data_IF_686512198186
#
_entry.id   IF_686512198186
#
_cell.length_a   1.000
_cell.length_b   1.000
_cell.length_c   1.000
_cell.angle_alpha   90.00
_cell.angle_beta   90.00
_cell.angle_gamma   90.00
#
_symmetry.space_group_name_H-M   'P 1'
#
loop_
_entity.id
_entity.type
_entity.pdbx_description
1 polymer ?
#
# COMPACT_ATOMS: atom_id res chain seq x y z
N UNK A 1 7.98 -53.80 64.59
CA UNK A 1 7.14 -53.45 63.20
C UNK A 1 7.12 -52.27 62.97
N UNK A 2 8.20 -51.61 62.04
CA UNK A 2 8.02 -50.26 62.09
C UNK A 2 7.72 -49.81 60.33
N UNK A 3 6.81 -49.28 60.25
CA UNK A 3 6.23 -49.05 58.58
C UNK A 3 6.86 -47.38 58.39
N UNK A 4 7.92 -47.84 57.34
CA UNK A 4 8.63 -46.72 56.82
C UNK A 4 7.45 -46.01 55.60
N UNK A 5 7.32 -44.54 56.03
CA UNK A 5 5.77 -43.76 55.25
C UNK A 5 7.23 -43.48 53.81
N UNK A 6 7.08 -43.95 53.43
CA UNK A 6 7.94 -42.96 51.71
C UNK A 6 7.04 -41.82 51.08
N UNK A 7 7.39 -40.53 51.03
CA UNK A 7 7.23 -39.40 51.33
C UNK A 7 7.71 -38.89 49.47
N UNK A 8 6.89 -39.05 48.37
CA UNK A 8 7.42 -38.82 47.35
C UNK A 8 7.02 -37.10 47.11
N UNK A 9 8.76 -36.85 46.42
CA UNK A 9 9.13 -35.28 46.44
C UNK A 9 8.81 -35.07 44.44
N UNK A 10 7.48 -34.03 44.70
CA UNK A 10 6.72 -34.12 43.17
C UNK A 10 8.01 -33.03 42.69
N UNK A 11 8.66 -32.70 41.65
CA UNK A 11 9.68 -32.14 40.71
C UNK A 11 8.64 -31.42 40.15
N UNK A 12 8.19 -29.80 40.09
CA UNK A 12 7.49 -29.42 39.32
C UNK A 12 8.51 -28.65 38.15
N UNK A 13 8.33 -29.23 36.91
CA UNK A 13 8.90 -28.39 36.36
C UNK A 13 8.19 -27.07 35.39
N UNK A 14 8.75 -26.25 35.54
CA UNK A 14 8.25 -24.59 35.32
C UNK A 14 8.67 -25.07 34.03
N UNK A 15 8.07 -25.00 32.96
CA UNK A 15 8.22 -24.60 31.63
C UNK A 15 8.45 -23.36 31.26
N UNK A 16 9.35 -22.21 31.17
CA UNK A 16 9.64 -21.15 31.26
C UNK A 16 9.19 -20.94 29.20
N UNK A 17 7.83 -20.50 29.16
CA UNK A 17 7.28 -20.13 27.68
C UNK A 17 8.20 -18.67 27.35
N UNK A 18 9.11 -18.85 26.47
CA UNK A 18 9.67 -17.46 25.71
C UNK A 18 8.89 -17.05 25.27
N UNK A 19 8.39 -15.90 25.28
CA UNK A 19 7.90 -14.85 24.45
C UNK A 19 8.42 -14.61 23.44
N UNK A 20 8.26 -14.50 22.08
CA UNK A 20 8.64 -14.21 20.77
C UNK A 20 9.30 -12.77 21.31
N UNK A 21 10.71 -12.21 21.08
CA UNK A 21 11.16 -11.48 21.03
C UNK A 21 10.53 -10.39 19.55
N UNK A 22 9.89 -9.56 20.07
CA UNK A 22 9.50 -8.87 18.77
C UNK A 22 9.86 -8.11 17.99
N UNK A 23 10.42 -8.45 16.45
CA UNK A 23 11.04 -7.38 15.49
C UNK A 23 10.78 -5.85 15.69
N UNK A 24 11.42 -5.08 16.55
CA UNK A 24 10.85 -4.32 17.19
C UNK A 24 12.35 -3.57 17.15
N UNK A 25 12.65 -2.31 16.25
CA UNK A 25 13.98 -1.49 16.13
C UNK A 25 14.99 -2.20 15.31
N UNK A 26 14.51 -2.18 13.92
CA UNK A 26 15.46 -1.53 13.10
C UNK A 26 15.33 -0.01 13.17
N UNK A 27 16.24 0.12 13.05
CA UNK A 27 16.49 2.11 13.02
C UNK A 27 16.33 1.87 11.89
N UNK A 28 15.79 3.05 11.44
CA UNK A 28 14.98 4.03 10.48
C UNK A 28 16.15 3.94 9.20
N UNK A 29 16.21 3.46 8.20
CA UNK A 29 17.34 3.43 6.95
C UNK A 29 17.51 4.99 6.93
N UNK A 30 19.13 5.04 7.04
CA UNK A 30 19.35 6.34 6.98
C UNK A 30 19.46 7.05 5.61
N UNK A 31 18.60 6.65 4.54
CA UNK A 31 18.23 7.20 3.09
C UNK A 31 16.79 6.60 2.84
N UNK A 32 17.09 6.96 1.66
CA UNK A 32 15.52 6.69 0.68
C UNK A 32 15.73 4.69 0.40
N UNK A 33 14.80 4.16 0.56
CA UNK A 33 14.38 2.93 0.29
C UNK A 33 13.54 2.58 -1.05
N UNK A 34 14.02 1.89 -1.94
CA UNK A 34 13.42 1.71 -3.32
C UNK A 34 13.00 0.08 -3.39
N UNK A 35 11.38 0.49 -3.65
CA UNK A 35 10.73 -0.82 -4.31
C UNK A 35 10.92 -1.13 -5.69
N UNK A 36 11.62 -2.06 -6.07
CA UNK A 36 11.35 -2.30 -7.49
C UNK A 36 9.90 -2.36 -8.37
N UNK A 37 9.93 -1.98 -9.35
CA UNK A 37 8.81 -1.94 -10.29
C UNK A 37 8.10 -3.36 -10.92
N UNK A 38 7.22 -4.39 -10.69
CA UNK A 38 6.99 -5.18 -11.44
C UNK A 38 6.82 -4.90 -12.81
N UNK A 39 7.40 -3.90 -13.45
CA UNK A 39 7.20 -3.38 -14.79
C UNK A 39 8.53 -3.46 -15.56
N UNK A 40 8.91 -3.65 -16.42
CA UNK A 40 10.34 -3.63 -17.19
C UNK A 40 10.08 -2.19 -17.74
N UNK A 41 9.55 -1.15 -16.83
CA UNK A 41 10.64 0.09 -16.99
C UNK A 41 11.57 0.54 -16.24
N UNK A 42 11.84 1.90 -16.36
CA UNK A 42 13.07 2.56 -15.63
C UNK A 42 12.32 3.23 -14.45
N UNK A 43 11.69 2.52 -13.50
CA UNK A 43 10.64 3.24 -12.49
C UNK A 43 11.23 1.78 -11.17
N UNK A 44 10.60 2.63 -10.02
CA UNK A 44 10.59 2.29 -8.72
C UNK A 44 9.01 2.28 -8.55
N UNK A 45 8.15 0.77 -8.22
CA UNK A 45 6.77 1.00 -7.56
C UNK A 45 6.28 2.36 -6.71
N UNK A 46 7.27 1.98 -5.58
CA UNK A 46 7.82 3.14 -4.72
C UNK A 46 8.81 3.96 -3.58
N UNK A 47 9.06 4.28 -3.36
CA UNK A 47 9.87 5.02 -2.65
C UNK A 47 9.93 5.73 -1.14
N UNK A 48 10.33 4.66 -0.11
CA UNK A 48 10.17 5.28 1.25
C UNK A 48 11.09 6.23 1.65
N UNK A 49 10.73 7.07 2.09
CA UNK A 49 11.95 8.06 3.07
C UNK A 49 11.39 8.22 4.44
N UNK A 50 12.13 7.96 4.99
CA UNK A 50 11.74 8.03 6.82
C UNK A 50 10.37 7.52 6.54
N UNK A 51 9.33 8.10 7.41
CA UNK A 51 7.71 7.64 7.33
C UNK A 51 7.06 8.14 6.54
N UNK A 52 7.29 8.19 5.18
CA UNK A 52 6.86 8.29 4.18
C UNK A 52 6.93 7.18 3.08
N UNK A 53 5.97 6.78 2.61
CA UNK A 53 5.84 6.11 1.10
C UNK A 53 5.10 6.98 -0.02
N UNK A 54 6.44 7.12 -1.28
CA UNK A 54 6.05 7.81 -2.13
C UNK A 54 5.68 6.46 -3.33
N UNK A 55 4.25 6.38 -3.82
CA UNK A 55 4.16 5.96 -4.48
C UNK A 55 4.36 6.55 -6.12
N UNK A 56 4.80 5.95 -7.05
CA UNK A 56 4.62 6.21 -8.45
C UNK A 56 3.38 6.25 -8.83
N UNK A 57 3.08 6.79 -10.10
CA UNK A 57 1.82 7.01 -10.92
C UNK A 57 1.19 6.07 -11.61
N UNK A 58 0.19 5.43 -11.14
CA UNK A 58 -0.01 4.10 -11.71
C UNK A 58 -1.40 4.40 -12.66
N UNK A 59 -1.56 3.67 -13.41
CA UNK A 59 -2.48 3.29 -14.89
C UNK A 59 -3.01 2.02 -14.62
N UNK A 60 -4.15 2.38 -15.10
CA UNK A 60 -5.10 1.18 -14.67
C UNK A 60 -4.61 0.26 -15.45
N UNK A 61 -3.12 0.19 -15.76
CA UNK A 61 -2.21 -1.26 -16.89
C UNK A 61 -2.69 -2.80 -16.64
N UNK A 62 -2.46 -3.61 -17.75
CA UNK A 62 -2.49 -4.72 -17.48
C UNK A 62 -1.60 -4.98 -18.25
N UNK A 63 -1.65 -6.57 -18.90
CA UNK A 63 -0.16 -7.05 -19.56
C UNK A 63 0.82 -6.65 -19.18
N UNK A 64 1.24 -6.58 -18.30
CA UNK A 64 2.60 -6.07 -17.55
C UNK A 64 3.40 -4.80 -17.82
N UNK A 65 2.10 -3.75 -18.16
CA UNK A 65 1.89 -2.89 -18.74
C UNK A 65 2.26 -2.02 -19.86
N UNK A 66 1.74 -3.50 -20.64
CA UNK A 66 1.32 -2.97 -21.97
C UNK A 66 0.29 -2.38 -22.49
N UNK A 67 -0.99 -2.46 -22.08
CA UNK A 67 -1.64 -1.79 -22.07
C UNK A 67 -2.77 -1.32 -21.13
N UNK A 68 -3.95 -0.86 -21.16
CA UNK A 68 -4.92 -0.32 -20.12
C UNK A 68 -5.96 -1.35 -20.33
N UNK A 69 -6.79 -1.58 -19.12
CA UNK A 69 -7.50 -2.09 -19.04
C UNK A 69 -9.09 -1.20 -20.19
N UNK A 70 -9.57 -2.13 -20.89
CA UNK A 70 -10.51 -1.83 -21.88
C UNK A 70 -11.80 -1.25 -21.20
N UNK A 71 -12.69 -0.44 -21.54
CA UNK A 71 -13.93 0.12 -21.00
C UNK A 71 -13.91 1.32 -20.30
N UNK A 72 -12.92 2.34 -20.82
CA UNK A 72 -12.56 3.44 -20.49
C UNK A 72 -12.58 3.95 -19.08
N UNK A 73 -13.31 4.88 -18.39
CA UNK A 73 -12.75 5.58 -17.05
C UNK A 73 -12.83 5.00 -16.22
N UNK A 74 -13.78 4.16 -15.63
CA UNK A 74 -14.57 3.47 -15.03
C UNK A 74 -13.73 2.47 -14.65
N UNK A 75 -13.57 1.22 -15.57
CA UNK A 75 -12.84 0.28 -14.97
C UNK A 75 -11.38 0.56 -14.95
N UNK A 76 -11.05 1.43 -15.80
CA UNK A 76 -9.51 1.82 -15.60
C UNK A 76 -8.97 2.47 -14.14
N UNK A 77 -9.70 3.33 -13.78
CA UNK A 77 -9.81 3.98 -12.49
C UNK A 77 -9.59 2.72 -11.17
N UNK A 78 -10.64 1.39 -11.57
CA UNK A 78 -10.59 0.42 -10.59
C UNK A 78 -9.39 -0.28 -10.51
N UNK A 79 -8.98 -1.07 -11.50
CA UNK A 79 -7.84 -1.29 -12.14
C UNK A 79 -6.74 -0.50 -11.18
N UNK A 80 -6.21 0.82 -11.54
CA UNK A 80 -5.72 2.04 -10.94
C UNK A 80 -5.71 1.77 -9.57
N UNK A 81 -6.87 2.07 -8.91
CA UNK A 81 -7.07 1.94 -7.51
C UNK A 81 -6.28 0.29 -6.97
N UNK A 82 -6.65 -0.82 -8.01
CA UNK A 82 -5.88 -1.99 -7.26
C UNK A 82 -4.46 -2.26 -7.17
N UNK A 83 -3.82 -1.71 -8.22
CA UNK A 83 -2.57 -1.53 -8.51
C UNK A 83 -1.93 -0.64 -7.59
N UNK A 84 -2.36 0.41 -6.67
CA UNK A 84 -2.15 1.24 -5.55
C UNK A 84 -2.19 0.27 -4.46
N UNK A 85 -3.61 -0.25 -4.21
CA UNK A 85 -3.46 -1.41 -3.08
C UNK A 85 -2.71 -2.34 -3.13
N UNK A 86 -2.51 -2.78 -3.83
CA UNK A 86 -1.64 -4.03 -4.09
C UNK A 86 0.14 -3.63 -3.48
N UNK A 87 0.19 -2.16 -4.17
CA UNK A 87 1.53 -1.46 -3.24
C UNK A 87 1.82 -1.43 -2.33
N UNK A 88 0.95 -0.95 -1.88
CA UNK A 88 0.25 -0.25 -0.14
C UNK A 88 0.43 -1.69 0.46
N UNK A 89 -0.07 -2.64 0.21
CA UNK A 89 -0.02 -3.53 0.83
C UNK A 89 1.15 -4.38 1.12
N UNK A 90 2.15 -4.68 0.14
CA UNK A 90 3.52 -4.71 0.27
C UNK A 90 4.00 -3.77 1.06
N UNK A 91 3.57 -2.89 1.72
CA UNK A 91 4.46 -2.50 2.75
C UNK A 91 3.70 -2.38 3.79
N UNK A 92 2.97 -3.15 4.14
CA UNK A 92 1.84 -3.42 5.36
C UNK A 92 1.06 -2.29 5.44
N UNK A 93 0.65 -1.64 4.53
CA UNK A 93 -0.27 -0.23 4.81
C UNK A 93 -1.43 -0.41 3.66
N UNK A 94 -2.35 0.36 3.94
CA UNK A 94 -3.75 0.28 3.45
C UNK A 94 -4.21 2.24 3.21
N UNK A 95 -5.26 1.86 2.25
CA UNK A 95 -5.88 3.16 1.60
C UNK A 95 -5.98 4.72 2.96
N UNK A 96 -6.69 3.89 3.97
CA UNK A 96 -6.18 4.16 5.39
C UNK A 96 -5.52 5.21 6.19
N UNK A 97 -3.98 4.33 5.58
CA UNK A 97 -2.76 5.57 5.56
C UNK A 97 -2.57 6.54 4.48
N UNK A 98 -3.17 6.55 3.54
CA UNK A 98 -2.71 8.07 2.54
C UNK A 98 -3.29 8.65 2.86
N UNK A 99 -2.63 10.05 2.97
CA UNK A 99 -2.73 11.15 2.89
C UNK A 99 -2.79 12.41 1.83
N UNK A 100 -2.44 11.87 0.68
CA UNK A 100 -1.78 12.90 -0.30
C UNK A 100 -2.15 12.09 -1.68
N UNK A 101 -3.00 12.51 -2.88
CA UNK A 101 -2.68 12.00 -3.82
C UNK A 101 -3.13 13.17 -5.26
N UNK A 102 -2.11 13.06 -5.72
CA UNK A 102 -2.35 13.75 -7.71
C UNK A 102 -2.78 12.65 -8.49
N UNK A 103 -3.63 13.35 -9.17
CA UNK A 103 -5.15 13.01 -10.48
C UNK A 103 -4.33 13.54 -11.38
N UNK A 104 -4.07 12.82 -12.51
CA UNK A 104 -3.78 13.56 -14.31
C UNK A 104 -5.11 12.89 -14.73
N UNK A 105 -6.02 13.47 -15.68
CA UNK A 105 -7.37 13.23 -16.38
C UNK A 105 -6.56 13.33 -17.95
N UNK A 106 -6.87 12.39 -18.75
CA UNK A 106 -6.77 12.80 -20.12
C UNK A 106 -7.59 13.88 -20.77
N UNK A 107 -9.06 13.47 -19.92
CA UNK A 107 -10.55 14.63 -19.89
C UNK A 107 -10.81 14.82 -19.48
N UNK A 108 -11.09 15.81 -18.42
CA UNK A 108 -11.55 16.43 -17.48
C UNK A 108 -13.22 16.26 -17.68
N UNK A 109 -13.79 15.75 -18.64
CA UNK A 109 -15.14 15.22 -18.43
C UNK A 109 -15.23 14.33 -17.92
N UNK A 110 -14.21 13.43 -17.58
CA UNK A 110 -14.55 12.30 -17.04
C UNK A 110 -15.03 12.02 -15.34
N UNK A 111 -14.26 13.84 -14.76
CA UNK A 111 -13.89 13.99 -13.42
C UNK A 111 -15.43 13.24 -12.68
N UNK A 112 -16.41 13.34 -13.06
CA UNK A 112 -17.97 12.51 -11.90
C UNK A 112 -17.61 11.42 -11.93
N UNK A 113 -17.28 10.84 -13.14
CA UNK A 113 -17.03 9.47 -12.83
C UNK A 113 -16.28 9.17 -12.20
N UNK A 114 -15.17 9.40 -12.59
CA UNK A 114 -13.89 8.94 -11.52
C UNK A 114 -13.49 9.21 -9.93
N UNK A 115 -14.36 10.71 -9.81
CA UNK A 115 -14.59 11.14 -8.43
C UNK A 115 -15.67 9.91 -7.74
N UNK A 116 -16.72 9.61 -8.38
CA UNK A 116 -17.84 8.98 -7.80
C UNK A 116 -16.51 7.60 -7.15
N UNK A 117 -16.24 6.89 -8.26
CA UNK A 117 -15.44 6.02 -7.82
C UNK A 117 -14.18 5.91 -6.44
N UNK A 118 -13.57 7.19 -6.93
CA UNK A 118 -12.37 7.89 -5.99
C UNK A 118 -13.20 7.88 -4.49
N UNK A 119 -14.11 8.36 -4.00
CA UNK A 119 -14.84 8.39 -3.20
C UNK A 119 -14.98 6.97 -2.17
N UNK A 120 -15.60 5.81 -3.13
CA UNK A 120 -15.22 4.49 -2.47
C UNK A 120 -13.79 3.99 -1.77
N UNK A 121 -13.33 4.27 -1.89
CA UNK A 121 -11.96 4.21 -1.35
C UNK A 121 -11.51 4.62 0.35
N UNK A 122 -12.27 5.73 0.75
CA UNK A 122 -11.66 6.64 1.45
C UNK A 122 -12.73 6.20 2.69
N UNK A 123 -12.18 6.33 3.73
CA UNK A 123 -13.34 6.80 4.89
C UNK A 123 -13.62 8.27 4.55
N UNK A 124 -15.15 8.17 4.52
CA UNK A 124 -15.61 9.71 4.80
C UNK A 124 -15.28 10.32 6.08
N UNK A 125 -14.89 11.70 5.92
CA UNK A 125 -14.38 12.51 6.48
C UNK A 125 -13.08 12.53 6.67
N UNK A 126 -12.07 11.09 6.18
CA UNK A 126 -10.52 11.37 6.06
C UNK A 126 -9.77 10.99 4.45
N UNK A 127 -10.76 11.53 3.74
CA UNK A 127 -9.80 11.92 2.43
C UNK A 127 -8.80 12.72 2.93
N UNK A 128 -7.92 11.66 1.22
CA UNK A 128 -6.53 12.53 1.61
C UNK A 128 -7.09 13.75 0.90
N UNK A 129 -5.39 14.82 1.06
CA UNK A 129 -5.33 15.97 0.64
C UNK A 129 -4.98 15.51 -1.04
N UNK A 130 -5.74 16.31 -2.03
CA UNK A 130 -5.69 15.86 -3.47
C UNK A 130 -5.74 17.27 -4.64
N UNK A 131 -5.08 17.21 -5.61
CA UNK A 131 -5.11 17.99 -7.09
C UNK A 131 -5.36 16.80 -7.97
N UNK A 132 -6.22 17.90 -8.81
CA UNK A 132 -6.77 17.21 -9.62
C UNK A 132 -6.40 17.86 -11.11
N UNK A 133 -5.70 17.59 -11.81
CA UNK A 133 -5.30 17.92 -13.26
C UNK A 133 -5.73 17.26 -14.62
N UNK A 134 -6.05 18.21 -15.71
CA UNK A 134 -6.76 17.83 -16.96
C UNK A 134 -4.87 17.70 -17.55
N UNK A 135 -4.90 16.79 -18.28
CA UNK A 135 -3.45 16.93 -19.26
C UNK A 135 -3.60 16.36 -20.81
N UNK A 136 -2.49 16.79 -21.53
CA UNK A 136 -2.78 16.35 -23.21
C UNK A 136 -2.59 15.34 -23.46
N UNK A 137 -2.38 14.15 -22.46
CA UNK A 137 -2.01 11.92 -23.25
C UNK A 137 -2.09 12.01 -21.36
N UNK A 138 -1.71 11.03 -21.48
CA UNK A 138 -1.20 9.69 -20.53
C UNK A 138 -0.47 8.20 -21.40
N UNK A 139 0.20 8.12 -20.77
CA UNK A 139 0.84 6.23 -21.33
C UNK A 139 -0.19 5.52 -21.44
N UNK A 140 0.38 4.78 -22.67
CA UNK A 140 -0.63 3.76 -23.34
C UNK A 140 -1.84 4.63 -23.65
N UNK A 141 -2.27 5.60 -24.01
CA UNK A 141 -3.37 6.34 -23.67
C UNK A 141 -4.73 6.02 -22.96
N UNK A 142 -4.52 5.95 -21.77
CA UNK A 142 -4.73 6.11 -20.37
C UNK A 142 -5.89 7.54 -20.19
N UNK A 143 -7.18 6.91 -19.20
CA UNK A 143 -8.13 8.01 -19.20
C UNK A 143 -7.27 8.71 -18.10
N UNK A 144 -6.98 7.98 -17.12
CA UNK A 144 -6.56 8.52 -15.58
C UNK A 144 -5.21 7.62 -15.30
N UNK A 145 -4.25 8.80 -14.69
CA UNK A 145 -3.30 8.61 -13.81
C UNK A 145 -3.63 8.69 -12.22
N UNK A 146 -2.79 8.30 -11.16
CA UNK A 146 -2.48 8.62 -9.95
C UNK A 146 -1.48 8.35 -9.29
N UNK A 147 -0.86 9.36 -8.44
CA UNK A 147 0.45 8.94 -7.82
C UNK A 147 -0.54 9.10 -6.31
N UNK A 148 -0.34 8.80 -5.26
CA UNK A 148 -0.17 8.71 -3.69
C UNK A 148 1.37 8.86 -2.47
N UNK A 149 0.51 9.30 -1.60
CA UNK A 149 1.50 9.42 -0.47
C UNK A 149 1.18 8.85 0.56
N UNK A 150 1.55 7.64 1.30
CA UNK A 150 0.95 6.88 2.61
C UNK A 150 2.07 7.39 3.72
N UNK A 151 1.59 7.48 4.87
CA UNK A 151 1.93 7.25 6.17
C UNK A 151 2.59 5.75 6.86
N UNK A 152 4.05 6.01 6.41
CA UNK A 152 4.11 4.48 7.06
C UNK A 152 5.19 4.27 8.40
N UNK A 153 5.14 5.60 9.36
CA UNK A 153 5.69 5.34 10.28
C UNK A 153 4.34 4.88 11.52
N UNK A 154 4.66 4.04 12.15
CA UNK A 154 3.48 3.26 12.90
C UNK A 154 4.36 2.44 14.21
#
# INVERSE_FOLDING_TARGET
>A
MNMIKLTAFGLALAALLAAPVGAKDAAPAKGPVFTPSDMPYPFSSAVRVGDVLYLSGQLGAIDNGKAVVPGGIEPETRAMFARIGKTLNQHGLGFDDVFKCQVFLADMADWPKFNAIYATYFKKGRYPARSAMGVNGLALGARVEMECWAWAGG
#
